data_IF_514792306193
#
_entry.id   IF_514792306193
#
_cell.length_a   1.000
_cell.length_b   1.000
_cell.length_c   1.000
_cell.angle_alpha   90.00
_cell.angle_beta   90.00
_cell.angle_gamma   90.00
#
_symmetry.space_group_name_H-M   'P 1'
#
loop_
_entity.id
_entity.type
_entity.pdbx_description
1 polymer ?
#
# COMPACT_ATOMS: atom_id res chain seq x y z
N UNK A 1 18.78 -60.92 39.89
CA UNK A 1 17.46 -60.78 39.51
C UNK A 1 17.86 -59.11 38.70
N UNK A 2 17.22 -59.56 37.19
CA UNK A 2 17.51 -58.38 36.64
C UNK A 2 16.29 -57.09 36.69
N UNK A 3 17.40 -55.36 36.43
CA UNK A 3 16.20 -55.00 35.57
C UNK A 3 17.25 -53.51 35.91
N UNK A 4 18.37 -53.35 34.82
CA UNK A 4 18.04 -52.50 33.60
C UNK A 4 17.34 -51.24 33.57
N UNK A 5 18.11 -49.69 33.66
CA UNK A 5 17.94 -49.10 33.44
C UNK A 5 19.18 -48.31 32.70
N UNK A 6 19.49 -48.07 31.84
CA UNK A 6 20.04 -47.75 30.43
C UNK A 6 19.37 -46.62 29.68
N UNK A 7 19.23 -45.47 29.74
CA UNK A 7 18.45 -44.52 28.59
C UNK A 7 18.90 -42.91 28.77
N UNK A 8 20.71 -42.95 27.73
CA UNK A 8 20.46 -42.08 27.46
C UNK A 8 19.26 -41.15 26.95
N UNK A 9 18.73 -40.15 27.14
CA UNK A 9 18.09 -39.59 26.35
C UNK A 9 18.89 -38.18 25.10
N UNK A 10 19.08 -38.34 24.09
CA UNK A 10 20.30 -37.03 23.68
C UNK A 10 18.95 -36.49 23.48
N UNK A 11 20.10 -35.20 23.37
CA UNK A 11 19.22 -33.52 23.31
C UNK A 11 18.96 -34.27 21.68
N UNK A 12 17.25 -33.43 21.21
CA UNK A 12 16.65 -33.31 20.20
C UNK A 12 16.52 -31.70 20.42
N UNK A 13 17.33 -31.27 19.63
CA UNK A 13 17.04 -29.34 19.10
C UNK A 13 15.36 -28.88 19.05
N UNK A 14 14.75 -28.46 20.00
CA UNK A 14 13.41 -28.15 19.36
C UNK A 14 13.61 -27.45 18.03
N UNK A 15 13.30 -27.94 17.17
CA UNK A 15 13.14 -27.45 16.47
C UNK A 15 12.30 -25.50 16.28
N UNK A 16 13.72 -24.72 15.65
CA UNK A 16 12.53 -23.12 15.75
C UNK A 16 11.89 -23.42 14.46
N UNK A 17 10.92 -23.54 14.41
CA UNK A 17 9.59 -23.34 13.50
C UNK A 17 9.62 -21.70 12.85
N UNK A 18 10.77 -21.80 12.13
CA UNK A 18 10.89 -20.37 11.95
C UNK A 18 9.68 -19.86 10.91
N UNK A 19 8.78 -18.76 11.73
CA UNK A 19 7.73 -18.66 11.15
C UNK A 19 7.64 -18.05 10.02
N UNK A 20 7.33 -18.90 9.11
CA UNK A 20 6.73 -18.48 7.57
C UNK A 20 5.85 -16.71 7.34
N UNK A 21 6.94 -16.16 7.33
CA UNK A 21 6.85 -14.95 6.78
C UNK A 21 5.43 -14.48 6.29
N UNK A 22 4.24 -14.73 7.01
CA UNK A 22 3.17 -14.87 6.39
C UNK A 22 2.83 -13.04 5.52
N UNK A 23 2.91 -13.34 4.52
CA UNK A 23 2.79 -11.94 3.44
C UNK A 23 1.74 -11.19 4.18
N UNK A 24 1.79 -10.34 4.83
CA UNK A 24 0.65 -9.41 5.36
C UNK A 24 0.30 -8.81 4.88
N UNK A 25 -1.50 -9.41 4.33
CA UNK A 25 -2.25 -9.13 3.28
C UNK A 25 -3.80 -8.22 4.13
N UNK A 26 -3.62 -7.45 3.93
CA UNK A 26 -4.49 -6.45 4.67
C UNK A 26 -6.01 -6.21 3.26
N UNK A 27 -7.21 -6.56 3.86
CA UNK A 27 -8.65 -6.63 3.21
C UNK A 27 -9.09 -5.28 4.08
N UNK A 28 -9.61 -4.28 2.88
CA UNK A 28 -10.59 -3.54 3.43
C UNK A 28 -11.71 -3.25 2.43
N UNK A 29 -12.97 -2.89 2.75
CA UNK A 29 -14.40 -3.03 2.14
C UNK A 29 -14.69 -1.57 2.04
N UNK A 30 -14.36 -0.99 0.44
CA UNK A 30 -14.39 -0.05 -0.17
C UNK A 30 -15.30 -0.06 -1.24
N UNK A 31 -15.84 1.38 -1.93
CA UNK A 31 -16.80 1.52 -2.59
C UNK A 31 -15.75 2.55 -3.81
N UNK A 32 -15.56 1.99 -4.86
CA UNK A 32 -15.58 2.78 -5.94
C UNK A 32 -15.99 4.31 -6.34
N UNK A 33 -15.76 5.60 -6.44
CA UNK A 33 -16.09 6.38 -6.74
C UNK A 33 -16.07 7.15 -8.11
N UNK A 34 -14.76 6.43 -8.57
CA UNK A 34 -14.44 6.75 -10.00
C UNK A 34 -12.89 6.67 -9.81
N UNK A 35 -12.37 7.37 -11.30
CA UNK A 35 -11.21 8.27 -11.82
C UNK A 35 -11.54 9.24 -12.84
N UNK A 36 -10.80 10.16 -12.62
CA UNK A 36 -10.25 11.21 -13.66
C UNK A 36 -8.55 11.36 -13.68
N UNK A 37 -8.07 12.15 -14.80
CA UNK A 37 -7.17 12.40 -15.73
C UNK A 37 -6.61 12.88 -14.48
N UNK A 38 -5.14 13.25 -14.35
CA UNK A 38 -4.42 13.84 -14.05
C UNK A 38 -2.91 14.37 -14.88
N UNK A 39 -2.69 15.31 -15.15
CA UNK A 39 -1.47 15.91 -16.03
C UNK A 39 -0.81 16.12 -15.32
N UNK A 40 0.88 15.70 -15.96
CA UNK A 40 2.21 15.40 -15.08
C UNK A 40 2.90 16.21 -14.39
N UNK A 41 2.90 17.15 -15.06
CA UNK A 41 2.99 18.65 -14.13
C UNK A 41 1.97 19.14 -13.17
N UNK A 42 1.25 18.47 -12.47
CA UNK A 42 0.20 18.36 -11.27
C UNK A 42 1.00 17.94 -10.33
N UNK A 43 1.76 16.71 -10.94
CA UNK A 43 2.36 15.63 -10.13
C UNK A 43 3.36 15.98 -9.44
N UNK A 44 4.07 17.10 -8.96
CA UNK A 44 5.22 17.63 -8.42
C UNK A 44 5.43 17.86 -6.66
N UNK A 45 5.93 17.54 -6.24
CA UNK A 45 5.82 17.96 -4.51
C UNK A 45 4.87 19.20 -4.20
N UNK A 46 5.27 20.24 -4.56
CA UNK A 46 4.04 21.29 -4.65
C UNK A 46 2.96 20.91 -5.18
N UNK A 47 2.17 20.53 -5.89
CA UNK A 47 1.19 20.74 -6.44
C UNK A 47 0.56 19.31 -6.33
N UNK A 48 1.16 18.18 -6.07
CA UNK A 48 0.05 16.73 -6.42
C UNK A 48 -0.82 16.42 -4.63
N UNK A 49 -0.63 17.18 -3.83
CA UNK A 49 -1.59 17.30 -2.71
C UNK A 49 -2.50 17.94 -3.41
N UNK A 50 -3.08 18.96 -3.60
CA UNK A 50 -3.81 20.03 -4.30
C UNK A 50 -4.72 19.24 -5.17
N UNK A 51 -3.93 18.45 -6.16
CA UNK A 51 -4.60 17.90 -7.45
C UNK A 51 -4.99 16.32 -7.26
N UNK A 52 -4.89 15.85 -5.88
CA UNK A 52 -5.75 14.44 -5.52
C UNK A 52 -6.52 14.86 -4.50
N UNK A 53 -6.54 15.95 -3.72
CA UNK A 53 -7.72 16.65 -2.86
C UNK A 53 -8.68 17.26 -3.67
N UNK A 54 -8.90 17.62 -5.15
CA UNK A 54 -9.69 18.19 -6.25
C UNK A 54 -10.23 17.39 -6.58
N UNK A 55 -9.64 15.86 -6.99
CA UNK A 55 -9.64 14.76 -7.68
C UNK A 55 -11.24 14.00 -6.86
N UNK A 56 -11.02 13.84 -5.59
CA UNK A 56 -11.67 13.38 -4.12
C UNK A 56 -12.62 14.26 -3.99
N UNK A 57 -12.90 16.05 -4.16
CA UNK A 57 -14.06 16.71 -3.59
C UNK A 57 -14.63 16.44 -4.97
N UNK A 58 -14.72 16.38 -6.34
CA UNK A 58 -15.40 16.26 -7.42
C UNK A 58 -15.72 14.81 -7.74
N UNK A 59 -15.10 13.87 -7.34
CA UNK A 59 -15.62 12.39 -7.50
C UNK A 59 -16.46 12.36 -6.48
N UNK A 60 -16.31 12.54 -5.08
CA UNK A 60 -17.45 12.47 -4.10
C UNK A 60 -18.66 13.04 -4.32
N UNK A 61 -18.63 13.95 -5.19
CA UNK A 61 -19.94 14.57 -5.02
C UNK A 61 -20.62 14.25 -6.38
N UNK A 62 -20.52 13.33 -6.68
CA UNK A 62 -21.10 12.64 -8.17
C UNK A 62 -21.56 13.16 -9.24
N UNK A 63 -20.54 14.90 -9.44
CA UNK A 63 -20.95 15.75 -10.55
C UNK A 63 -20.90 14.85 -11.50
N UNK A 64 -20.18 13.85 -12.06
CA UNK A 64 -19.89 13.04 -13.70
C UNK A 64 -20.53 11.86 -13.79
N UNK A 65 -21.77 11.56 -13.94
CA UNK A 65 -21.75 10.31 -14.65
C UNK A 65 -21.71 9.38 -15.20
N UNK A 66 -20.26 10.15 -16.58
CA UNK A 66 -19.96 9.77 -17.45
C UNK A 66 -18.57 8.83 -16.78
N UNK A 67 -18.05 9.04 -15.63
CA UNK A 67 -16.98 8.29 -15.28
C UNK A 67 -16.84 6.78 -14.84
N UNK A 68 -16.28 6.02 -15.52
CA UNK A 68 -15.63 4.86 -15.61
C UNK A 68 -15.47 4.70 -13.86
N UNK A 69 -15.63 3.45 -12.77
CA UNK A 69 -16.30 3.04 -11.54
C UNK A 69 -16.19 1.60 -11.81
N UNK A 70 -15.42 1.05 -10.77
CA UNK A 70 -14.00 -0.02 -10.71
C UNK A 70 -15.54 -0.53 -10.17
N UNK A 71 -15.85 -1.94 -10.57
CA UNK A 71 -17.31 -2.93 -9.62
C UNK A 71 -18.66 -1.73 -10.51
N UNK A 72 -18.66 -1.27 -11.47
CA UNK A 72 -19.69 -0.31 -11.40
C UNK A 72 -20.50 0.45 -10.26
N UNK A 73 -19.42 0.89 -9.44
CA UNK A 73 -19.82 1.43 -8.07
C UNK A 73 -20.42 0.97 -7.17
N UNK A 74 -20.09 -0.59 -7.30
CA UNK A 74 -20.55 -1.65 -5.89
C UNK A 74 -19.27 -1.49 -5.26
N UNK A 75 -19.76 -2.00 -3.88
CA UNK A 75 -18.65 -1.93 -3.26
C UNK A 75 -17.73 -3.52 -3.64
N UNK A 76 -16.10 -3.20 -3.09
CA UNK A 76 -15.14 -3.81 -3.62
C UNK A 76 -14.47 -4.06 -2.31
N UNK A 77 -13.73 -5.64 -2.48
CA UNK A 77 -12.38 -5.66 -1.71
C UNK A 77 -11.24 -4.98 -1.86
N UNK A 78 -10.43 -4.01 -1.36
CA UNK A 78 -9.29 -3.54 -1.69
C UNK A 78 -8.56 -4.35 -0.62
N UNK A 79 -7.69 -5.69 -1.55
CA UNK A 79 -6.64 -6.28 -0.74
C UNK A 79 -5.31 -5.27 -1.43
N UNK A 80 -4.12 -5.28 -0.34
CA UNK A 80 -2.82 -4.72 -0.46
C UNK A 80 -1.75 -6.05 0.36
N UNK A 81 -0.93 -6.13 -0.62
CA UNK A 81 -0.23 -7.03 0.27
C UNK A 81 1.51 -6.09 -0.42
N UNK A 82 2.40 -7.11 0.30
CA UNK A 82 3.91 -6.30 0.05
C UNK A 82 4.60 -5.59 -1.40
N UNK A 83 3.23 -6.09 -2.53
CA UNK A 83 3.86 -5.26 -3.52
C UNK A 83 2.87 -5.53 -4.72
N UNK A 84 1.26 -4.94 -4.21
CA UNK A 84 0.68 -4.88 -4.71
C UNK A 84 -1.19 -4.32 -4.41
N UNK A 85 -1.70 -3.52 -4.70
CA UNK A 85 -3.27 -3.07 -4.26
C UNK A 85 -3.87 -3.86 -5.27
N UNK A 86 -4.93 -4.61 -4.56
CA UNK A 86 -5.54 -5.31 -5.66
C UNK A 86 -7.21 -4.72 -5.36
N UNK A 87 -8.01 -4.70 -6.58
CA UNK A 87 -9.53 -4.29 -6.50
C UNK A 87 -10.08 -5.48 -6.79
N UNK A 88 -11.11 -6.39 -5.81
CA UNK A 88 -11.72 -7.28 -6.19
C UNK A 88 -13.41 -7.27 -5.84
N UNK A 89 -14.00 -7.94 -6.83
CA UNK A 89 -15.31 -8.01 -6.57
C UNK A 89 -15.90 -9.21 -5.52
N UNK A 90 -16.60 -8.27 -4.75
CA UNK A 90 -16.86 -9.54 -3.58
C UNK A 90 -17.88 -10.62 -3.54
N UNK A 91 -18.85 -10.78 -4.76
CA UNK A 91 -19.44 -11.93 -5.11
C UNK A 91 -18.57 -12.75 -5.77
N UNK A 92 -17.81 -12.19 -7.04
CA UNK A 92 -17.15 -12.97 -7.69
C UNK A 92 -16.23 -13.64 -7.06
N UNK A 93 -15.03 -13.29 -6.75
CA UNK A 93 -14.40 -13.09 -6.28
C UNK A 93 -12.82 -12.99 -6.98
N UNK A 94 -13.07 -12.67 -8.09
CA UNK A 94 -12.33 -12.11 -9.27
C UNK A 94 -11.98 -10.90 -9.35
N UNK A 95 -10.04 -11.14 -9.47
CA UNK A 95 -9.43 -9.50 -9.51
C UNK A 95 -9.97 -8.78 -10.61
N UNK A 96 -10.68 -7.45 -10.29
CA UNK A 96 -11.27 -6.14 -11.38
C UNK A 96 -10.04 -5.39 -11.84
N UNK A 97 -8.82 -5.15 -10.75
CA UNK A 97 -7.42 -4.43 -10.94
C UNK A 97 -6.55 -4.54 -10.05
N UNK A 98 -5.46 -4.90 -10.82
CA UNK A 98 -4.05 -4.73 -9.90
C UNK A 98 -3.22 -3.46 -10.41
N UNK A 99 -2.80 -2.88 -8.94
CA UNK A 99 -1.59 -1.94 -9.17
C UNK A 99 -0.78 -2.15 -8.73
N UNK A 100 0.83 -2.07 -9.20
CA UNK A 100 1.65 -2.33 -8.36
C UNK A 100 2.02 -1.24 -7.08
N UNK A 101 2.39 -1.14 -6.26
CA UNK A 101 2.68 -0.36 -5.48
C UNK A 101 3.87 1.00 -5.73
N UNK A 102 4.71 0.29 -5.83
CA UNK A 102 6.23 0.94 -6.37
C UNK A 102 5.62 1.95 -7.92
N UNK A 103 4.73 1.56 -8.37
CA UNK A 103 4.52 2.26 -9.16
C UNK A 103 3.03 3.42 -9.35
N UNK A 104 2.50 3.46 -7.80
CA UNK A 104 1.75 4.78 -7.01
C UNK A 104 2.30 5.75 -7.40
N UNK A 105 2.69 7.12 -7.77
CA UNK A 105 3.08 8.39 -7.93
C UNK A 105 3.03 8.58 -6.43
N UNK A 106 1.41 8.98 -5.90
CA UNK A 106 0.58 9.74 -5.10
C UNK A 106 -0.24 9.04 -4.56
N UNK A 107 -0.47 9.62 -3.56
CA UNK A 107 -1.98 8.73 -2.71
C UNK A 107 -2.44 10.30 -1.32
N UNK A 108 -3.83 9.94 -1.55
CA UNK A 108 -4.30 11.01 -0.65
C UNK A 108 -5.66 10.28 0.38
N UNK A 109 -5.87 11.29 1.65
CA UNK A 109 -6.80 11.43 1.79
C UNK A 109 -7.73 12.49 2.69
N UNK A 110 -9.11 11.85 1.64
CA UNK A 110 -10.24 12.81 1.99
C UNK A 110 -9.97 14.44 3.54
N UNK A 111 -10.34 15.51 2.98
CA UNK A 111 -10.12 16.23 4.05
C UNK A 111 -11.65 16.65 4.66
N UNK A 112 -12.57 16.64 4.09
CA UNK A 112 -14.08 16.75 4.59
C UNK A 112 -14.15 15.27 4.86
N UNK A 113 -14.16 14.24 4.56
CA UNK A 113 -14.54 12.80 4.83
C UNK A 113 -13.55 12.33 4.99
N UNK A 114 -12.73 11.78 6.04
CA UNK A 114 -11.80 10.80 6.44
C UNK A 114 -11.78 9.15 6.12
N UNK A 115 -12.99 8.66 5.50
CA UNK A 115 -12.99 7.49 4.20
C UNK A 115 -13.02 7.60 3.26
N UNK A 116 -12.55 8.62 2.71
CA UNK A 116 -12.18 9.16 1.49
C UNK A 116 -10.44 8.90 1.48
N UNK A 117 -10.21 8.12 0.04
CA UNK A 117 -9.28 7.69 0.23
C UNK A 117 -8.67 7.60 -1.42
N UNK A 118 -7.25 8.22 -1.91
CA UNK A 118 -7.29 8.16 -3.03
C UNK A 118 -6.02 7.98 -3.75
N UNK A 119 -5.47 7.21 -4.44
CA UNK A 119 -4.30 7.34 -5.53
C UNK A 119 -3.98 7.41 -6.73
N UNK A 120 -2.82 7.64 -7.33
CA UNK A 120 -2.73 8.10 -8.44
C UNK A 120 -1.39 6.79 -9.66
N UNK A 121 -2.13 6.48 -10.19
CA UNK A 121 -0.60 5.66 -10.99
C UNK A 121 -1.04 6.02 -12.18
N UNK A 122 -0.16 5.64 -13.17
CA UNK A 122 -0.30 6.10 -14.52
C UNK A 122 -0.92 4.66 -15.26
N UNK A 123 -1.87 4.82 -16.21
CA UNK A 123 -2.17 3.87 -16.89
C UNK A 123 -1.34 3.00 -18.02
N UNK A 124 -1.67 1.81 -18.06
CA UNK A 124 -0.74 1.02 -18.77
C UNK A 124 -1.07 1.39 -20.05
N UNK A 125 -2.21 1.39 -20.44
CA UNK A 125 -2.75 1.63 -22.06
C UNK A 125 -2.55 2.71 -22.74
N UNK A 126 -3.42 4.05 -21.86
CA UNK A 126 -3.28 5.42 -22.68
C UNK A 126 -1.88 6.08 -22.20
N UNK A 127 -0.67 5.14 -20.83
CA UNK A 127 -0.02 6.26 -20.42
C UNK A 127 -0.24 7.55 -19.72
N UNK A 128 -1.15 7.91 -19.40
CA UNK A 128 -1.92 9.08 -18.79
C UNK A 128 -2.07 8.38 -17.21
N UNK A 129 -1.84 9.58 -16.53
CA UNK A 129 -2.20 9.17 -14.65
C UNK A 129 -3.44 9.45 -14.77
N UNK A 130 -4.12 8.40 -13.75
CA UNK A 130 -5.38 8.63 -13.23
C UNK A 130 -5.26 8.09 -12.32
N UNK A 131 -6.13 9.78 -11.72
CA UNK A 131 -6.39 9.45 -10.08
C UNK A 131 -7.84 8.75 -9.70
N UNK A 132 -7.69 7.58 -8.66
CA UNK A 132 -8.25 6.50 -8.39
C UNK A 132 -9.11 6.88 -7.19
N UNK A 133 -10.04 7.05 -6.59
CA UNK A 133 -10.99 7.33 -5.57
C UNK A 133 -11.98 6.41 -5.47
N UNK A 134 -11.99 6.09 -3.80
CA UNK A 134 -12.56 5.35 -2.82
C UNK A 134 -13.33 5.96 -1.91
N UNK A 135 -14.18 5.52 -1.31
CA UNK A 135 -15.19 5.29 -0.23
C UNK A 135 -14.68 4.02 0.73
N UNK A 136 -13.80 4.63 1.83
CA UNK A 136 -13.78 3.02 2.69
C UNK A 136 -15.36 2.93 3.53
N UNK A 137 -15.54 1.69 3.84
CA UNK A 137 -16.99 1.95 4.86
C UNK A 137 -17.03 1.82 6.33
N UNK A 138 -16.53 1.49 6.53
CA UNK A 138 -15.99 1.65 8.49
C UNK A 138 -14.48 1.74 8.62
N UNK A 139 -13.79 1.82 7.77
CA UNK A 139 -12.15 2.17 8.27
C UNK A 139 -11.63 3.27 7.97
N UNK A 140 -11.00 4.32 8.40
CA UNK A 140 -10.74 5.33 8.16
C UNK A 140 -9.52 5.55 7.04
N UNK A 141 -9.65 6.13 5.92
CA UNK A 141 -8.82 6.04 4.86
C UNK A 141 -6.93 6.23 5.60
N UNK A 142 -7.21 6.90 6.56
CA UNK A 142 -5.76 7.26 6.84
C UNK A 142 -5.38 5.49 7.39
N UNK A 143 -5.62 4.62 7.44
CA UNK A 143 -5.31 3.22 7.91
C UNK A 143 -4.51 3.11 6.97
N UNK A 144 -5.44 2.79 5.33
CA UNK A 144 -4.46 2.60 3.89
C UNK A 144 -3.41 3.43 3.57
N UNK A 145 -3.56 4.79 3.86
CA UNK A 145 -2.38 5.33 3.71
C UNK A 145 -0.43 5.20 4.37
N UNK A 146 -1.44 4.51 5.63
CA UNK A 146 -0.22 4.43 6.23
C UNK A 146 0.49 3.15 6.12
N UNK A 147 -0.24 2.03 5.62
CA UNK A 147 -0.25 0.54 5.24
C UNK A 147 0.87 0.86 4.04
N UNK A 148 0.53 1.32 2.49
CA UNK A 148 1.31 2.03 2.01
C UNK A 148 2.27 2.52 2.46
N UNK A 149 2.76 3.92 3.13
CA UNK A 149 3.97 4.29 3.63
C UNK A 149 4.83 2.96 4.11
N UNK A 150 3.91 1.92 4.87
CA UNK A 150 4.97 1.06 5.66
C UNK A 150 5.53 -0.06 4.72
N UNK A 151 4.83 -0.49 3.94
CA UNK A 151 5.24 -0.89 2.77
C UNK A 151 6.44 -0.40 1.49
N UNK A 152 5.75 0.92 1.29
CA UNK A 152 6.91 1.40 0.08
C UNK A 152 8.27 2.09 1.38
N UNK A 153 8.30 2.12 2.58
CA UNK A 153 9.55 2.24 3.33
C UNK A 153 10.02 0.66 3.26
N UNK A 154 9.57 -0.96 3.31
CA UNK A 154 10.53 -1.61 3.50
C UNK A 154 10.74 -1.98 2.41
N UNK A 155 9.97 -2.07 1.36
CA UNK A 155 10.62 -1.77 -0.47
C UNK A 155 12.08 -1.23 -0.62
N UNK A 156 11.74 -0.12 -0.25
CA UNK A 156 13.44 1.24 0.33
C UNK A 156 14.29 0.44 0.77
N UNK A 157 13.93 -0.14 1.80
CA UNK A 157 14.96 -1.09 2.63
C UNK A 157 15.48 -2.14 1.98
N UNK A 158 14.78 -2.93 1.34
CA UNK A 158 15.19 -4.28 0.37
C UNK A 158 16.05 -3.94 -0.79
N UNK A 159 15.90 -2.54 -1.14
CA UNK A 159 16.49 -2.01 -2.27
C UNK A 159 17.88 -1.40 -2.13
N UNK A 160 18.42 -1.47 -0.52
CA UNK A 160 19.38 -0.96 0.13
C UNK A 160 19.63 0.63 -0.40
N UNK A 161 18.94 1.27 -0.53
CA UNK A 161 17.83 2.68 -0.62
C UNK A 161 18.05 3.56 0.36
N UNK A 162 17.82 2.99 1.52
CA UNK A 162 17.57 3.10 2.96
C UNK A 162 18.41 2.60 3.84
N UNK A 163 19.96 3.05 4.71
CA UNK A 163 20.17 2.21 5.58
C UNK A 163 20.02 2.58 6.74
N UNK A 164 19.26 1.08 7.74
CA UNK A 164 18.80 1.67 8.70
C UNK A 164 20.06 2.17 9.93
N UNK A 165 19.65 3.40 10.16
CA UNK A 165 20.60 3.88 10.77
C UNK A 165 19.83 4.10 12.40
N UNK A 166 20.17 2.66 12.72
CA UNK A 166 20.67 2.08 14.41
C UNK A 166 21.85 2.73 14.50
N UNK A 167 21.37 4.56 15.49
CA UNK A 167 22.45 4.71 16.37
C UNK A 167 22.96 3.74 17.51
N UNK A 168 24.14 2.77 16.83
CA UNK A 168 24.99 2.70 17.98
C UNK A 168 26.09 3.59 18.18
N UNK A 169 26.22 4.88 18.96
CA UNK A 169 27.05 5.34 19.42
C UNK A 169 28.13 4.52 19.64
N UNK A 170 29.30 4.37 19.52
CA UNK A 170 30.90 4.27 19.03
C UNK A 170 31.57 4.85 17.76
N UNK A 171 32.50 5.88 18.23
CA UNK A 171 33.57 6.80 17.98
C UNK A 171 33.53 6.82 16.58
N UNK A 172 33.82 8.28 16.18
CA UNK A 172 34.65 9.00 15.36
C UNK A 172 35.26 8.21 14.46
N UNK A 173 34.96 9.04 13.19
CA UNK A 173 35.49 9.55 11.89
C UNK A 173 34.59 10.09 10.91
N UNK A 174 34.42 11.80 10.86
CA UNK A 174 35.03 11.86 9.23
C UNK A 174 33.44 12.49 8.46
N UNK A 175 32.40 13.50 8.65
CA UNK A 175 32.04 14.31 7.27
C UNK A 175 32.50 14.03 6.28
N UNK A 176 32.11 13.61 4.86
CA UNK A 176 32.26 14.03 3.43
C UNK A 176 31.33 13.39 2.61
N UNK A 177 29.75 14.00 2.36
CA UNK A 177 29.63 13.93 1.34
C UNK A 177 29.44 14.89 0.54
N UNK A 178 29.87 15.11 -1.18
CA UNK A 178 29.78 15.89 -1.77
C UNK A 178 29.03 15.64 -3.66
N UNK A 179 28.47 16.19 -4.14
CA UNK A 179 28.03 16.29 -5.41
C UNK A 179 27.81 15.29 -6.05
N UNK A 180 26.10 14.90 -6.44
CA UNK A 180 26.23 14.45 -7.75
C UNK A 180 24.79 15.05 -8.48
#
# INVERSE_FOLDING_TARGET
>A
MNDEDNRNDDTLPTHIVKEESQTQQHRFYVRSLGWTKIVEEELTTEHSSRAVNKCIHELTRGINDAIGRWGEGKDLYMDINNTDLLLIDPMQMTILHKQAIPSIRVWGVGRENSRDFAYVAKDKATRIYMCHVFRCDNTPARTIANILRDICKNLMIERGLLSTTTEISNNNTQKRWGNI
#
